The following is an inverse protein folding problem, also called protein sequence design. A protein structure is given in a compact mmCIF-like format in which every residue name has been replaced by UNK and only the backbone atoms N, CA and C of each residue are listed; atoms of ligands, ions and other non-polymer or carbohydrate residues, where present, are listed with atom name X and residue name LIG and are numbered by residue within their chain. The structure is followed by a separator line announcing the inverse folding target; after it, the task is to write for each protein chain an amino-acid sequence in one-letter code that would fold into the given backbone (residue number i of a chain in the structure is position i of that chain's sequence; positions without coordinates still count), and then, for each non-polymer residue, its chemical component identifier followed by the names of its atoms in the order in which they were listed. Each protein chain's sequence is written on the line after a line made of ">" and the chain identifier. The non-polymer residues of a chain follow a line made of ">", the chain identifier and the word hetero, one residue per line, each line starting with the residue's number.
data_IF_333649631827
#
_entry.id   IF_333649631827
#
_cell.length_a   1.000
_cell.length_b   1.000
_cell.length_c   1.000
_cell.angle_alpha   90.00
_cell.angle_beta   90.00
_cell.angle_gamma   90.00
#
_symmetry.space_group_name_H-M   'P 1'
#
loop_
_entity.id
_entity.type
_entity.pdbx_description
1 polymer ?
#
# COMPACT_ATOMS: atom_id res chain seq x y z
N UNK A 1 23.26 27.16 6.53
CA UNK A 1 22.56 25.98 6.15
C UNK A 1 22.07 27.08 5.19
N UNK A 2 22.75 27.01 3.78
CA UNK A 2 21.92 28.28 2.79
C UNK A 2 20.70 27.72 2.32
N UNK A 3 20.12 26.19 2.19
CA UNK A 3 18.95 25.86 1.52
C UNK A 3 18.37 24.63 2.24
N UNK A 4 17.10 25.53 2.38
CA UNK A 4 15.92 24.50 3.45
C UNK A 4 14.57 23.63 2.29
N UNK A 5 14.61 22.72 2.19
CA UNK A 5 13.64 21.97 1.60
C UNK A 5 12.54 21.34 2.51
N UNK A 6 11.38 21.20 2.59
CA UNK A 6 10.30 20.80 3.16
C UNK A 6 9.42 19.65 2.05
N UNK A 7 9.64 18.21 2.94
CA UNK A 7 9.17 17.04 2.14
C UNK A 7 7.99 16.60 3.29
N UNK A 8 6.63 16.71 2.69
CA UNK A 8 5.11 15.61 3.51
C UNK A 8 4.83 14.90 3.03
N UNK A 9 4.77 14.02 3.62
CA UNK A 9 4.26 12.58 3.85
C UNK A 9 2.80 11.95 3.79
N UNK A 10 2.47 13.18 4.66
CA UNK A 10 1.54 12.26 5.56
C UNK A 10 -0.09 12.97 5.13
N UNK A 11 -1.32 12.96 5.18
CA UNK A 11 -2.11 13.33 4.90
C UNK A 11 -3.39 13.79 5.90
N UNK A 12 -2.48 13.85 7.04
CA UNK A 12 -3.26 14.14 8.55
C UNK A 12 -2.13 15.03 9.20
N UNK A 13 -2.68 15.84 10.26
CA UNK A 13 -1.38 16.30 10.91
C UNK A 13 -0.65 15.61 12.08
N UNK A 14 -1.61 14.56 12.56
CA UNK A 14 -1.30 13.43 13.64
C UNK A 14 -2.43 12.23 13.83
N UNK A 15 -2.32 11.15 14.26
CA UNK A 15 -3.04 10.23 14.51
C UNK A 15 -2.95 9.77 16.61
N UNK A 16 -1.53 10.88 16.74
CA UNK A 16 -0.89 10.76 18.19
C UNK A 16 -0.90 11.98 19.03
N UNK A 17 -2.25 12.58 19.17
CA UNK A 17 -2.50 13.56 20.12
C UNK A 17 -1.29 14.91 19.79
N UNK A 18 -0.71 14.87 18.76
CA UNK A 18 0.52 16.68 18.61
C UNK A 18 -0.32 16.72 17.19
N UNK A 19 -1.50 17.20 16.98
CA UNK A 19 -1.80 17.88 16.07
C UNK A 19 -1.90 19.68 15.85
N UNK A 20 -1.89 20.00 17.19
CA UNK A 20 -1.69 21.12 17.51
C UNK A 20 0.25 21.69 16.94
N UNK A 21 0.78 21.24 17.34
CA UNK A 21 2.82 21.28 17.28
C UNK A 21 2.98 21.28 15.50
N UNK A 22 1.98 19.95 14.99
CA UNK A 22 1.92 20.01 13.62
C UNK A 22 1.37 21.09 12.51
N UNK A 23 0.05 20.89 13.02
CA UNK A 23 -0.38 22.52 12.97
C UNK A 23 0.45 23.42 12.60
N UNK A 24 1.64 24.00 13.46
CA UNK A 24 2.36 25.02 13.54
C UNK A 24 3.37 24.90 12.51
N UNK A 25 4.14 23.74 12.81
CA UNK A 25 5.18 23.28 11.81
C UNK A 25 4.78 23.70 10.43
N UNK A 26 3.46 23.20 10.07
CA UNK A 26 2.89 23.10 8.75
C UNK A 26 2.60 24.75 8.12
N UNK A 27 2.43 25.66 9.25
CA UNK A 27 2.68 26.88 9.17
C UNK A 27 3.79 27.51 8.73
N UNK A 28 4.98 27.17 9.29
CA UNK A 28 6.39 27.39 9.16
C UNK A 28 6.69 27.04 7.95
N UNK A 29 6.48 25.33 7.38
CA UNK A 29 6.71 25.02 6.09
C UNK A 29 5.70 25.69 4.56
N UNK A 30 5.05 26.27 5.34
CA UNK A 30 3.75 27.08 4.40
C UNK A 30 4.61 28.38 4.02
N UNK A 31 5.04 29.04 4.92
CA UNK A 31 5.54 30.14 4.89
C UNK A 31 6.75 30.67 5.00
N UNK A 32 8.11 29.84 5.66
CA UNK A 32 9.29 30.00 5.99
C UNK A 32 9.88 29.18 4.69
N UNK A 33 9.95 28.03 4.45
CA UNK A 33 10.22 27.22 3.62
C UNK A 33 10.09 27.68 1.89
N UNK A 34 11.06 27.44 1.26
CA UNK A 34 11.10 28.62 -0.26
C UNK A 34 11.00 26.92 -1.11
N UNK A 35 11.49 25.74 -0.53
CA UNK A 35 11.19 24.51 -1.88
C UNK A 35 10.50 23.88 -0.52
N UNK A 36 8.95 23.08 -1.24
CA UNK A 36 8.29 22.37 -0.98
C UNK A 36 8.05 21.02 -1.84
N UNK A 37 7.92 19.75 -1.49
CA UNK A 37 7.69 19.02 -1.64
C UNK A 37 6.83 18.23 -1.12
N UNK A 38 5.79 16.92 -1.42
CA UNK A 38 4.66 16.45 -1.67
C UNK A 38 5.17 14.84 -2.24
N UNK A 39 4.66 14.17 -1.07
CA UNK A 39 4.48 12.81 -1.68
C UNK A 39 3.32 12.90 -2.87
N UNK A 40 2.27 13.55 -2.36
CA UNK A 40 0.94 13.51 -3.31
C UNK A 40 0.42 14.87 -3.27
N UNK A 41 -0.44 15.29 -4.23
CA UNK A 41 -1.28 16.16 -4.33
C UNK A 41 -2.10 16.92 -3.22
N UNK A 42 -2.58 15.65 -2.21
CA UNK A 42 -3.72 15.22 -1.60
C UNK A 42 -2.62 16.27 -0.01
N UNK A 43 -1.09 15.27 -0.08
CA UNK A 43 -0.84 15.82 1.25
C UNK A 43 0.10 17.19 0.88
N UNK A 44 0.42 17.36 -0.24
CA UNK A 44 0.74 19.33 -0.42
C UNK A 44 -0.53 19.92 -0.42
N UNK A 45 -1.70 19.82 -0.66
CA UNK A 45 -2.54 20.78 -0.47
C UNK A 45 -2.82 21.04 0.97
N UNK A 46 -3.09 20.07 2.18
CA UNK A 46 -3.36 19.36 3.07
C UNK A 46 -1.80 20.62 3.79
N UNK A 47 -0.98 20.38 3.75
CA UNK A 47 0.22 21.32 4.40
C UNK A 47 0.93 22.14 4.16
N UNK A 48 0.78 23.07 2.30
CA UNK A 48 1.12 24.18 1.73
C UNK A 48 -0.58 24.92 1.38
N UNK A 49 -1.34 24.05 1.40
CA UNK A 49 -2.69 24.91 0.87
C UNK A 49 -2.70 25.65 -0.73
N UNK A 50 -2.68 26.79 -0.97
CA UNK A 50 -2.59 27.33 -2.05
C UNK A 50 -1.39 27.94 -2.55
N UNK A 51 -0.18 27.59 -1.64
CA UNK A 51 1.38 27.88 -2.00
C UNK A 51 2.19 26.48 -2.98
N UNK A 52 2.87 27.10 -4.00
CA UNK A 52 3.54 26.25 -4.76
C UNK A 52 4.27 25.24 -4.30
N UNK A 53 4.02 23.73 -4.35
CA UNK A 53 4.76 22.94 -3.77
C UNK A 53 5.33 21.83 -5.42
N UNK A 54 6.14 21.13 -5.70
CA UNK A 54 6.06 20.20 -6.20
C UNK A 54 5.63 18.51 -5.92
N UNK A 55 5.63 17.44 -6.25
CA UNK A 55 4.90 16.44 -6.14
C UNK A 55 6.18 15.26 -6.73
N UNK A 56 6.79 14.96 -5.77
CA UNK A 56 7.66 13.96 -5.59
C UNK A 56 7.06 12.44 -5.19
N UNK A 57 6.68 11.62 -5.90
CA UNK A 57 6.37 10.19 -5.43
C UNK A 57 7.17 9.62 -4.34
N UNK A 58 6.48 8.60 -3.37
CA UNK A 58 7.34 7.61 -3.01
C UNK A 58 7.51 6.63 -3.80
N UNK A 59 8.61 6.80 -4.27
CA UNK A 59 9.01 5.72 -5.61
C UNK A 59 9.77 4.58 -5.16
N UNK A 60 9.40 3.57 -5.92
CA UNK A 60 10.20 2.54 -5.29
C UNK A 60 10.89 1.84 -6.29
N UNK A 61 11.54 0.71 -5.89
CA UNK A 61 12.49 -0.43 -7.30
C UNK A 61 11.47 -1.06 -8.07
N UNK A 62 10.94 -0.91 -8.95
CA UNK A 62 10.26 -1.76 -10.07
C UNK A 62 11.01 -2.41 -9.90
N UNK A 63 12.25 -2.65 -10.73
CA UNK A 63 12.38 -3.66 -11.10
C UNK A 63 12.65 -4.74 -9.81
N UNK A 64 12.79 -4.41 -8.75
CA UNK A 64 13.10 -5.69 -8.38
C UNK A 64 11.70 -5.45 -7.11
N UNK A 65 10.10 -5.13 -7.96
CA UNK A 65 9.33 -6.03 -7.95
C UNK A 65 8.84 -6.79 -9.38
N UNK A 66 9.45 -6.54 -9.74
CA UNK A 66 8.98 -7.02 -11.47
C UNK A 66 8.45 -8.30 -11.20
N UNK A 67 7.11 -8.66 -12.07
CA UNK A 67 7.01 -10.67 -11.63
C UNK A 67 8.10 -11.07 -12.47
N UNK A 68 8.47 -12.20 -11.60
CA UNK A 68 8.50 -13.75 -12.34
C UNK A 68 8.26 -14.93 -11.80
N UNK A 69 7.75 -15.51 -13.26
CA UNK A 69 6.98 -16.91 -12.38
C UNK A 69 8.21 -17.96 -11.83
N UNK A 70 9.21 -17.70 -11.84
CA UNK A 70 10.27 -18.72 -11.66
C UNK A 70 10.10 -18.09 -9.94
N UNK A 71 10.10 -16.66 -9.69
CA UNK A 71 10.22 -16.44 -8.18
C UNK A 71 8.90 -16.93 -7.73
N UNK A 72 7.60 -16.37 -8.14
CA UNK A 72 6.26 -17.15 -8.00
C UNK A 72 6.75 -18.40 -7.33
N UNK A 73 6.71 -19.50 -8.02
CA UNK A 73 7.17 -21.11 -8.27
C UNK A 73 7.59 -21.06 -6.85
N UNK A 74 9.49 -20.63 -6.57
CA UNK A 74 10.05 -20.62 -5.72
C UNK A 74 9.15 -20.25 -3.82
N UNK A 75 8.77 -19.10 -4.62
CA UNK A 75 7.43 -18.87 -2.90
C UNK A 75 7.09 -19.39 -2.15
N UNK A 76 6.10 -20.03 -3.49
CA UNK A 76 4.73 -20.69 -3.12
C UNK A 76 5.29 -22.13 -2.84
N UNK A 77 6.26 -22.40 -3.34
CA UNK A 77 6.78 -23.76 -2.91
C UNK A 77 7.66 -23.65 -1.77
N UNK A 78 8.10 -22.77 -1.30
CA UNK A 78 8.72 -22.59 0.11
C UNK A 78 7.24 -21.72 1.16
N UNK A 79 6.70 -21.61 0.91
CA UNK A 79 5.48 -21.40 1.74
C UNK A 79 4.23 -22.15 1.87
N UNK A 80 4.55 -23.37 1.00
CA UNK A 80 3.57 -24.68 0.89
C UNK A 80 2.34 -24.35 0.45
N UNK A 81 2.15 -23.78 -0.46
CA UNK A 81 0.56 -23.11 -1.03
C UNK A 81 0.93 -22.93 -2.49
N UNK A 82 0.77 -24.32 -3.04
CA UNK A 82 1.58 -24.51 -4.44
C UNK A 82 0.10 -23.95 -5.19
N UNK A 83 -1.29 -24.52 -4.77
CA UNK A 83 -2.45 -24.36 -5.15
C UNK A 83 -3.12 -23.37 -4.71
N UNK A 84 -2.94 -23.07 -3.59
CA UNK A 84 -4.11 -22.10 -2.79
C UNK A 84 -3.85 -20.62 -2.95
N UNK A 85 -4.83 -20.22 -3.61
CA UNK A 85 -4.97 -19.18 -3.91
C UNK A 85 -5.35 -17.94 -2.87
N UNK A 86 -3.96 -17.12 -2.60
CA UNK A 86 -3.00 -16.20 -1.91
C UNK A 86 -3.61 -14.82 -2.04
N UNK A 87 -4.51 -14.50 -0.85
CA UNK A 87 -4.68 -12.82 -0.67
C UNK A 87 -3.26 -12.13 0.25
N UNK A 88 -2.50 -11.51 -0.25
CA UNK A 88 -1.94 -10.07 0.24
C UNK A 88 -1.95 -9.13 0.77
N UNK A 89 -1.61 -8.75 2.10
CA UNK A 89 -1.85 -7.49 2.35
C UNK A 89 -0.66 -6.90 3.61
N UNK A 90 -0.24 -5.90 3.58
CA UNK A 90 0.74 -5.21 4.11
C UNK A 90 0.50 -3.99 4.89
N UNK A 91 0.95 -4.40 5.95
CA UNK A 91 0.50 -3.40 7.41
C UNK A 91 0.91 -3.66 8.70
N UNK A 92 1.04 -3.05 9.27
CA UNK A 92 0.97 -2.98 10.92
C UNK A 92 0.03 -3.85 11.60
N UNK A 93 -0.52 -4.77 12.42
CA UNK A 93 -1.58 -5.15 12.98
C UNK A 93 -2.13 -3.98 13.92
N UNK A 94 -1.70 -3.49 15.15
CA UNK A 94 -1.68 -2.09 16.18
C UNK A 94 -1.95 -0.99 15.11
N UNK A 95 -1.64 -0.66 14.21
CA UNK A 95 -2.42 0.37 12.87
C UNK A 95 -3.94 0.32 12.84
N UNK A 96 -4.78 0.54 13.59
CA UNK A 96 -6.17 0.81 13.30
C UNK A 96 -6.55 1.00 11.64
N UNK A 97 -5.80 2.05 11.15
CA UNK A 97 -6.11 2.61 10.24
C UNK A 97 -6.45 1.45 8.73
N UNK A 98 -5.26 0.44 8.98
CA UNK A 98 -4.85 -0.67 8.46
C UNK A 98 -6.22 -1.79 8.07
N UNK A 99 -7.59 -1.14 9.08
CA UNK A 99 -8.74 -1.87 9.11
C UNK A 99 -8.97 -3.52 9.04
N UNK A 100 -8.02 -4.07 10.11
CA UNK A 100 -7.65 -5.82 9.59
C UNK A 100 -8.95 -6.29 10.09
N UNK A 101 -9.66 -5.90 11.02
CA UNK A 101 -11.03 -5.96 10.99
C UNK A 101 -11.97 -7.12 9.82
N UNK A 102 -12.00 -5.30 9.07
CA UNK A 102 -13.13 -5.68 7.99
C UNK A 102 -12.05 -6.40 6.87
N UNK A 103 -10.70 -6.62 6.69
CA UNK A 103 -10.44 -7.70 5.76
C UNK A 103 -10.18 -8.73 6.14
N UNK A 104 -9.87 -9.44 7.68
CA UNK A 104 -10.66 -11.03 7.86
C UNK A 104 -11.96 -10.76 7.65
N UNK A 105 -13.31 -10.10 7.64
CA UNK A 105 -14.57 -10.47 7.68
C UNK A 105 -14.27 -10.60 5.59
N UNK A 106 -14.03 -9.93 4.93
CA UNK A 106 -13.51 -9.95 3.50
C UNK A 106 -13.33 -11.65 3.44
N UNK A 107 -12.12 -11.79 4.04
CA UNK A 107 -11.53 -12.67 3.71
C UNK A 107 -12.05 -14.30 3.79
N UNK A 108 -12.78 -14.38 4.87
CA UNK A 108 -13.75 -15.20 5.66
C UNK A 108 -15.19 -15.37 4.08
N UNK A 109 -15.36 -14.25 3.70
CA UNK A 109 -16.18 -14.25 2.70
C UNK A 109 -15.48 -15.09 1.37
N UNK A 110 -13.97 -15.26 1.19
CA UNK A 110 -13.06 -15.73 0.10
C UNK A 110 -13.03 -17.00 0.40
N UNK A 111 -12.69 -16.96 1.80
CA UNK A 111 -12.68 -18.83 2.43
C UNK A 111 -13.91 -19.66 2.15
N UNK A 112 -15.32 -19.04 2.22
CA UNK A 112 -16.51 -19.98 1.94
C UNK A 112 -16.67 -20.09 0.69
N UNK A 113 -16.07 -19.37 -0.63
CA UNK A 113 -15.78 -20.15 -1.67
C UNK A 113 -14.58 -20.30 -2.35
N UNK A 114 -13.80 -20.08 -1.84
CA UNK A 114 -12.36 -21.28 -2.04
C UNK A 114 -11.50 -21.59 -0.77
N UNK A 115 -12.03 -22.46 -0.21
CA UNK A 115 -11.93 -23.03 0.98
C UNK A 115 -9.93 -22.95 1.73
N UNK A 116 -9.45 -23.44 0.56
CA UNK A 116 -8.18 -23.50 0.73
C UNK A 116 -6.98 -22.31 0.33
N UNK A 117 -8.19 -21.14 0.25
CA UNK A 117 -7.41 -19.73 0.12
C UNK A 117 -6.59 -19.56 1.76
N UNK A 118 -5.67 -18.83 1.48
CA UNK A 118 -4.74 -18.19 2.22
C UNK A 118 -4.70 -16.09 2.53
N UNK A 119 -4.46 -16.24 3.82
CA UNK A 119 -4.29 -14.76 3.69
C UNK A 119 -2.74 -14.31 4.34
N UNK A 120 -2.09 -13.84 3.76
CA UNK A 120 -0.76 -13.06 4.05
C UNK A 120 -0.71 -11.82 4.00
N UNK A 121 -0.01 -11.66 5.57
CA UNK A 121 -0.17 -10.87 6.71
C UNK A 121 1.51 -10.33 6.87
N UNK A 122 1.58 -9.21 5.89
CA UNK A 122 3.11 -8.80 6.14
C UNK A 122 3.33 -7.28 6.72
N UNK A 123 4.40 -7.52 7.33
CA UNK A 123 4.57 -6.40 8.88
C UNK A 123 3.30 -6.29 9.87
N UNK A 124 2.50 -7.01 9.78
CA UNK A 124 1.81 -8.04 11.09
C UNK A 124 2.27 -8.92 11.72
N UNK A 125 2.52 -8.65 13.30
CA UNK A 125 2.19 -9.98 14.41
C UNK A 125 0.54 -10.02 14.33
N UNK A 126 0.11 -11.05 14.73
CA UNK A 126 -0.70 -11.60 15.86
C UNK A 126 -1.25 -10.11 16.87
N UNK A 127 -2.09 -10.19 17.06
CA UNK A 127 -2.84 -9.22 18.09
C UNK A 127 -4.02 -10.36 19.31
N UNK A 128 -4.02 -10.08 20.45
CA UNK A 128 -5.25 -10.37 21.13
C UNK A 128 -6.42 -10.62 20.19
N UNK A 129 -6.75 -9.18 20.23
CA UNK A 129 -7.96 -9.38 19.39
C UNK A 129 -8.68 -9.50 18.09
N UNK A 130 -7.10 -10.02 17.09
CA UNK A 130 -7.09 -10.64 15.36
C UNK A 130 -7.18 -12.03 15.86
N UNK A 131 -6.65 -12.36 17.12
CA UNK A 131 -6.74 -13.49 17.16
C UNK A 131 -8.28 -14.32 17.40
N UNK A 132 -9.15 -13.74 18.32
CA UNK A 132 -9.95 -13.70 18.68
C UNK A 132 -11.21 -13.69 17.71
N UNK A 133 -10.91 -12.37 16.56
CA UNK A 133 -11.51 -12.33 15.55
C UNK A 133 -11.48 -13.72 14.40
N UNK A 134 -10.16 -14.05 14.48
CA UNK A 134 -9.83 -14.68 13.54
C UNK A 134 -10.27 -16.45 13.81
N UNK A 135 -10.80 -16.71 14.79
CA UNK A 135 -11.25 -17.97 15.53
C UNK A 135 -12.73 -17.73 15.56
N UNK A 136 -13.21 -16.50 15.71
CA UNK A 136 -14.66 -16.54 15.42
C UNK A 136 -14.96 -16.26 14.44
N UNK A 137 -14.59 -16.30 13.20
CA UNK A 137 -14.57 -15.95 11.76
C UNK A 137 -14.24 -17.27 11.27
N UNK A 138 -13.66 -18.35 12.10
CA UNK A 138 -13.10 -19.87 11.12
C UNK A 138 -12.03 -19.84 11.02
N UNK A 139 -11.48 -18.66 10.39
CA UNK A 139 -10.17 -18.09 9.19
C UNK A 139 -9.00 -18.62 9.91
N UNK A 140 -8.46 -18.95 11.28
CA UNK A 140 -7.15 -18.99 11.96
C UNK A 140 -6.13 -20.24 11.19
N UNK A 141 -6.89 -20.81 10.91
CA UNK A 141 -5.52 -22.14 10.28
C UNK A 141 -5.44 -21.29 8.93
N UNK A 142 -5.84 -20.35 8.23
CA UNK A 142 -5.53 -19.87 6.83
C UNK A 142 -4.83 -18.97 6.98
N UNK A 143 -4.72 -17.98 8.09
CA UNK A 143 -3.72 -16.52 8.20
C UNK A 143 -2.26 -16.87 8.41
N UNK A 144 -1.74 -16.42 7.36
CA UNK A 144 -0.10 -16.74 8.15
C UNK A 144 0.25 -14.83 8.10
N UNK A 145 1.24 -14.91 9.50
CA UNK A 145 1.74 -13.55 10.04
C UNK A 145 3.00 -14.17 9.69
N UNK A 146 3.68 -12.64 8.42
CA UNK A 146 5.37 -12.67 8.64
C UNK A 146 5.78 -12.00 9.09
N UNK A 147 5.21 -10.95 9.90
CA UNK A 147 5.77 -9.52 11.04
C UNK A 147 6.96 -8.65 9.86
N UNK A 148 7.70 -8.38 10.20
CA UNK A 148 8.65 -7.38 9.68
C UNK A 148 9.50 -8.20 8.34
N UNK A 149 9.65 -7.98 7.05
CA UNK A 149 10.36 -9.04 6.29
C UNK A 149 10.87 -7.84 5.42
N UNK A 150 12.50 -8.42 4.73
CA UNK A 150 12.94 -7.60 3.80
C UNK A 150 12.48 -8.45 2.63
N UNK A 151 11.89 -9.56 2.30
CA UNK A 151 11.59 -10.27 1.03
C UNK A 151 10.35 -10.10 0.71
N UNK A 152 10.03 -8.53 0.65
CA UNK A 152 8.28 -8.39 0.33
C UNK A 152 8.32 -8.65 -1.36
N UNK A 153 9.44 -7.91 -2.01
CA UNK A 153 9.01 -8.24 -3.44
C UNK A 153 8.83 -9.95 -3.64
N UNK A 154 9.45 -10.70 -3.35
CA UNK A 154 9.08 -12.31 -3.10
C UNK A 154 7.73 -12.69 -2.62
N UNK A 155 7.69 -12.01 -1.41
CA UNK A 155 6.40 -12.82 -0.72
C UNK A 155 5.26 -11.90 -1.82
N UNK A 156 5.44 -10.66 -2.64
CA UNK A 156 4.00 -10.43 -3.26
C UNK A 156 4.02 -10.88 -4.80
N UNK A 157 5.07 -11.62 -5.14
CA UNK A 157 5.47 -12.74 -5.99
C UNK A 157 4.17 -13.97 -6.02
N UNK A 158 4.16 -14.51 -4.02
CA UNK A 158 3.60 -15.50 -4.27
C UNK A 158 1.69 -15.17 -4.25
N UNK A 159 1.38 -13.92 -3.93
CA UNK A 159 -0.14 -13.65 -4.13
C UNK A 159 -0.40 -14.23 -5.39
N UNK A 160 -2.05 -13.78 -5.01
CA UNK A 160 -3.08 -13.55 -6.22
C UNK A 160 -3.79 -12.12 -6.38
N UNK A 161 -3.80 -11.70 -5.45
CA UNK A 161 -4.71 -10.13 -5.20
C UNK A 161 -4.09 -9.44 -4.12
N UNK A 162 -4.35 -8.47 -3.98
CA UNK A 162 -3.75 -7.79 -2.53
C UNK A 162 -5.18 -6.51 -2.44
N UNK A 163 -5.07 -7.13 -1.00
CA UNK A 163 -6.81 -6.31 -0.64
C UNK A 163 -6.38 -5.25 0.36
N UNK A 164 -6.66 -3.57 0.67
CA UNK A 164 -6.00 -3.43 1.41
C UNK A 164 -7.40 -1.69 1.53
N UNK A 165 -7.67 -1.94 2.86
CA UNK A 165 -9.47 -1.98 2.85
C UNK A 165 -8.81 -0.49 4.03
N UNK A 166 -7.60 0.18 4.06
CA UNK A 166 -7.70 1.31 4.95
C UNK A 166 -8.89 2.34 5.23
N UNK A 167 -8.58 2.64 6.38
CA UNK A 167 -9.15 4.35 6.19
C UNK A 167 -9.18 5.64 5.97
N UNK A 168 -7.78 5.72 6.20
CA UNK A 168 -7.22 6.69 5.14
C UNK A 168 -5.64 6.29 5.09
N UNK A 169 -5.16 6.82 4.21
CA UNK A 169 -3.27 7.10 3.91
C UNK A 169 -2.81 8.45 3.43
N UNK A 170 -1.49 8.35 3.84
CA UNK A 170 -1.42 9.39 2.72
C UNK A 170 -0.96 9.34 1.12
N UNK A 171 0.60 8.12 1.27
CA UNK A 171 -0.08 7.51 0.19
C UNK A 171 1.04 6.31 0.31
N UNK A 172 0.17 5.00 0.33
CA UNK A 172 0.46 3.85 0.60
C UNK A 172 1.14 3.17 -0.41
N UNK A 173 2.81 3.39 -0.23
CA UNK A 173 3.70 2.24 -1.05
C UNK A 173 3.62 1.01 -1.44
N UNK A 174 3.02 0.40 -0.41
CA UNK A 174 2.61 -0.90 -0.40
C UNK A 174 1.86 -1.19 -1.77
N UNK A 175 0.94 -0.66 -1.82
CA UNK A 175 -0.19 -0.63 -3.17
C UNK A 175 0.33 -0.20 -4.39
N UNK A 176 1.54 0.74 -4.50
CA UNK A 176 2.72 0.19 -5.48
C UNK A 176 3.39 -0.66 -5.70
N UNK A 177 3.59 -1.07 -4.82
CA UNK A 177 4.68 -2.55 -4.67
C UNK A 177 3.61 -3.49 -5.47
N UNK A 178 2.85 -3.54 -4.48
CA UNK A 178 1.54 -4.69 -5.11
C UNK A 178 1.46 -4.66 -6.77
N UNK A 179 1.49 -3.28 -7.06
CA UNK A 179 0.86 -3.06 -8.77
C UNK A 179 2.08 -3.28 -9.51
N UNK A 180 3.08 -2.55 -8.97
CA UNK A 180 4.68 -3.54 -9.80
C UNK A 180 4.65 -4.77 -9.88
N UNK A 181 4.38 -5.12 -8.54
CA UNK A 181 4.81 -7.02 -8.44
C UNK A 181 3.29 -7.71 -9.93
N UNK A 182 2.86 -6.78 -10.65
CA UNK A 182 1.56 -7.20 -11.49
C UNK A 182 0.08 -7.77 -10.77
N UNK A 183 0.24 -7.55 -9.20
CA UNK A 183 -1.11 -7.61 -8.49
C UNK A 183 -2.43 -6.89 -8.92
N UNK A 184 -3.37 -7.75 -8.96
CA UNK A 184 -4.72 -7.18 -8.87
C UNK A 184 -5.03 -6.65 -7.53
N UNK A 185 -5.66 -5.16 -7.16
CA UNK A 185 -5.46 -5.14 -6.51
C UNK A 185 -6.95 -4.66 -5.74
N UNK A 186 -7.56 -4.65 -4.62
CA UNK A 186 -8.54 -3.97 -4.27
C UNK A 186 -8.57 -3.20 -3.11
N UNK A 187 -8.72 -1.95 -3.35
CA UNK A 187 -8.36 -0.74 -2.67
C UNK A 187 -9.85 0.42 -2.09
N UNK A 188 -9.51 0.73 -0.86
CA UNK A 188 -10.59 1.68 -0.45
C UNK A 188 -10.64 3.01 -0.79
N UNK A 189 -12.13 3.72 -1.16
CA UNK A 189 -12.28 4.73 -1.69
C UNK A 189 -11.73 5.81 -0.47
N UNK A 190 -11.15 5.46 0.09
CA UNK A 190 -10.70 6.21 1.48
C UNK A 190 -9.31 6.99 1.47
N UNK A 191 -8.82 5.87 0.61
CA UNK A 191 -7.22 6.13 0.25
C UNK A 191 -7.13 7.00 -1.06
N UNK A 192 -5.87 7.61 -1.01
CA UNK A 192 -5.74 8.67 -2.47
C UNK A 192 -6.24 8.03 -4.20
N UNK A 193 -6.49 8.48 -4.75
CA UNK A 193 -6.73 8.00 -6.11
C UNK A 193 -5.24 8.01 -7.11
N UNK A 194 -4.30 9.26 -6.34
CA UNK A 194 -3.10 9.23 -6.55
C UNK A 194 -2.08 7.86 -6.61
N UNK A 195 -2.57 6.86 -5.45
CA UNK A 195 -1.68 5.39 -6.07
C UNK A 195 -2.18 4.81 -6.90
N UNK A 196 -3.33 4.92 -7.10
CA UNK A 196 -3.86 3.56 -8.79
C UNK A 196 -3.00 4.26 -9.93
N UNK A 197 -2.16 4.13 -10.06
CA UNK A 197 -1.04 4.30 -10.98
C UNK A 197 -1.30 3.33 -12.51
N UNK A 198 -2.16 2.18 -12.20
CA UNK A 198 -2.51 1.04 -13.28
C UNK A 198 -3.77 0.46 -13.18
N UNK A 199 -4.12 0.33 -14.39
CA UNK A 199 -5.35 -0.55 -14.34
C UNK A 199 -5.61 -1.98 -13.51
N UNK A 200 -4.49 -2.29 -12.59
CA UNK A 200 -4.79 -3.34 -11.83
C UNK A 200 -5.83 -2.69 -10.75
N UNK A 201 -5.97 -1.61 -10.16
CA UNK A 201 -6.72 -1.07 -9.48
C UNK A 201 -7.71 -0.99 -9.12
N UNK A 202 -8.95 -1.54 -8.52
CA UNK A 202 -10.13 -1.59 -8.53
C UNK A 202 -10.35 -1.31 -6.82
N UNK A 203 -11.25 0.26 -6.86
CA UNK A 203 -11.99 0.88 -5.88
C UNK A 203 -13.31 0.53 -5.41
N UNK A 204 -13.57 0.17 -3.97
CA UNK A 204 -14.08 0.50 -3.22
C UNK A 204 -14.71 0.91 -2.55
N UNK A 205 -15.93 1.27 -2.32
CA UNK A 205 -16.31 1.75 -0.69
C UNK A 205 -16.13 0.99 0.59
N UNK A 206 -15.85 1.60 1.84
CA UNK A 206 -15.93 0.73 2.87
C UNK A 206 -17.16 0.50 3.58
N UNK A 207 -18.07 1.45 3.14
CA UNK A 207 -19.58 1.11 3.16
C UNK A 207 -20.47 0.05 2.30
N UNK A 208 -19.27 -0.54 1.40
CA UNK A 208 -19.57 -2.19 0.69
C UNK A 208 -19.33 -3.30 1.23
N UNK A 209 -20.36 -4.40 1.53
CA UNK A 209 -20.11 -5.39 2.37
C UNK A 209 -18.82 -6.23 2.13
N UNK A 210 -18.47 -7.08 2.98
CA UNK A 210 -17.54 -8.02 2.81
C UNK A 210 -17.28 -8.70 1.36
N UNK A 211 -19.02 -9.13 1.01
CA UNK A 211 -18.88 -10.15 0.34
C UNK A 211 -18.87 -9.80 -1.15
N UNK A 212 -19.07 -8.11 -1.53
CA UNK A 212 -18.81 -7.26 -2.93
C UNK A 212 -17.30 -7.31 -2.68
N UNK A 213 -16.44 -6.99 -1.88
CA UNK A 213 -14.94 -7.16 -1.66
C UNK A 213 -14.27 -8.35 -2.58
N UNK A 214 -15.24 -8.94 -1.50
CA UNK A 214 -14.52 -10.57 -1.96
C UNK A 214 -14.85 -11.20 -3.28
N UNK A 215 -15.85 -10.59 -4.01
CA UNK A 215 -15.85 -10.41 -5.06
C UNK A 215 -15.62 -10.16 -6.12
N UNK A 216 -15.03 -8.78 -5.68
CA UNK A 216 -14.22 -7.62 -7.00
C UNK A 216 -13.07 -8.60 -6.56
N UNK A 217 -12.47 -9.25 -5.14
CA UNK A 217 -10.67 -9.68 -5.01
C UNK A 217 -10.89 -11.49 -6.18
N UNK A 218 -11.96 -11.84 -6.00
CA UNK A 218 -12.23 -13.17 -7.14
C UNK A 218 -12.31 -12.80 -8.51
N UNK A 219 -12.50 -11.78 -8.91
CA UNK A 219 -12.46 -11.59 -10.33
C UNK A 219 -11.98 -12.60 -11.11
N UNK A 220 -11.91 -12.73 -12.20
CA UNK A 220 -10.82 -13.66 -13.14
C UNK A 220 -9.74 -12.36 -13.74
N UNK A 221 -8.46 -12.74 -13.67
CA UNK A 221 -7.41 -11.45 -13.98
C UNK A 221 -7.25 -12.13 -15.42
N UNK A 222 -6.52 -11.58 -16.31
CA UNK A 222 -5.72 -11.84 -17.11
C UNK A 222 -4.16 -12.38 -16.78
N UNK A 223 -3.54 -13.06 -17.47
CA UNK A 223 -2.03 -13.36 -17.16
C UNK A 223 -1.60 -12.09 -16.67
N UNK A 224 -0.41 -12.42 -15.34
CA UNK A 224 -0.11 -11.50 -14.73
C UNK A 224 1.15 -10.68 -15.22
N UNK A 225 1.16 -9.73 -15.76
CA UNK A 225 2.65 -9.06 -16.10
C UNK A 225 3.12 -7.77 -15.24
N UNK A 226 4.09 -7.35 -15.36
CA UNK A 226 4.13 -6.45 -13.94
C UNK A 226 4.46 -4.95 -15.39
N UNK A 227 3.95 -3.82 -15.02
CA UNK A 227 3.34 -2.41 -15.35
C UNK A 227 4.30 -1.68 -15.15
N UNK A 228 5.50 -2.43 -15.69
CA UNK A 228 6.86 -1.79 -15.29
C UNK A 228 6.83 -0.05 -15.97
N UNK A 229 6.56 -0.24 -17.36
CA UNK A 229 6.57 0.86 -18.09
C UNK A 229 5.73 2.24 -17.58
N UNK A 230 4.48 1.90 -17.24
CA UNK A 230 3.58 2.67 -16.69
C UNK A 230 3.67 3.64 -15.18
N UNK A 231 4.66 2.27 -14.50
CA UNK A 231 5.01 2.98 -13.24
C UNK A 231 6.18 4.13 -13.50
N UNK A 232 7.38 4.09 -14.21
CA UNK A 232 8.06 4.49 -14.74
C UNK A 232 7.84 6.47 -15.33
N UNK A 233 6.92 5.87 -16.40
CA UNK A 233 6.03 6.91 -17.17
C UNK A 233 5.16 7.73 -15.67
N UNK A 234 5.37 7.11 -14.70
CA UNK A 234 4.27 8.06 -13.91
C UNK A 234 4.93 8.47 -12.64
N UNK A 235 6.43 8.34 -12.73
CA UNK A 235 7.33 8.86 -11.85
C UNK A 235 7.46 7.94 -10.34
N UNK A 236 7.05 6.56 -10.61
CA UNK A 236 7.23 5.67 -9.43
C UNK A 236 8.26 4.86 -9.13
N UNK A 237 9.15 5.14 -9.94
CA UNK A 237 10.64 4.27 -10.06
C UNK A 237 11.82 5.60 -9.35
N UNK A 238 12.33 4.97 -8.41
CA UNK A 238 13.48 5.41 -7.11
C UNK A 238 14.53 6.08 -8.15
N UNK A 239 14.58 4.89 -9.19
CA UNK A 239 16.39 5.99 -10.15
C UNK A 239 15.75 7.19 -10.60
N UNK A 240 14.57 7.64 -10.93
CA UNK A 240 14.71 8.49 -11.43
C UNK A 240 13.85 9.76 -10.95
N UNK A 241 12.82 9.35 -9.86
CA UNK A 241 12.86 10.25 -8.35
C UNK A 241 14.04 10.95 -7.77
N UNK A 242 15.26 9.74 -7.58
CA UNK A 242 16.57 10.50 -7.11
C UNK A 242 17.50 11.43 -8.07
N UNK A 243 17.19 10.93 -9.38
CA UNK A 243 18.13 11.56 -10.40
C UNK A 243 17.44 13.11 -10.24
N UNK A 244 15.98 12.93 -10.55
CA UNK A 244 15.26 14.43 -10.19
C UNK A 244 15.74 15.52 -9.03
N UNK A 245 15.19 14.61 -8.30
CA UNK A 245 15.67 14.79 -6.78
C UNK A 245 17.27 15.84 -6.69
N UNK A 246 18.34 15.01 -7.27
CA UNK A 246 19.49 15.68 -7.51
C UNK A 246 19.42 16.88 -8.38
N UNK A 247 18.64 16.99 -9.65
CA UNK A 247 19.00 17.86 -10.21
C UNK A 247 18.57 19.56 -9.58
N UNK A 248 17.32 18.80 -9.03
CA UNK A 248 17.01 20.07 -7.96
C UNK A 248 17.67 20.81 -6.90
N UNK A 249 18.43 19.56 -6.22
CA UNK A 249 19.38 20.18 -5.21
C UNK A 249 20.79 21.12 -6.04
N UNK A 250 20.92 20.67 -7.11
CA UNK A 250 22.24 21.65 -7.99
C UNK A 250 21.48 22.48 -8.65
N UNK A 251 20.00 22.89 -9.04
CA UNK A 251 19.89 24.16 -9.83
C UNK A 251 19.85 24.78 -9.12
N UNK A 252 19.67 24.77 -7.45
CA UNK A 252 18.73 25.81 -6.65
C UNK A 252 19.54 26.25 -5.81
#
# INVERSE_FOLDING_TARGET
>A
IHKIAVHCHTTAYSLAGNGRRNRLLSLYAKYMVPTRFACSHAAGKMWYGNRPFRVLNNAIDCAAYAYSPEVRQAVRAREQVTDAFVVGHIGQATVKQKNHPFLFSVFAQITAQRPGAQLWLIGAQPTPELIALAEKLQITKQIRYFGQRRDVPELLQGCDVFVFPSFSEGLPVSVVEAQAAGLPVVLSDAVTREVACTPLVKTLSLHQSPKEWAGAALQPQPPRQSPTAALIAGGWNIKEAAFELAQIYRSE
#
